data_IF_598452751563
#
_entry.id   IF_598452751563
#
_cell.length_a   1.000
_cell.length_b   1.000
_cell.length_c   1.000
_cell.angle_alpha   90.00
_cell.angle_beta   90.00
_cell.angle_gamma   90.00
#
_symmetry.space_group_name_H-M   'P 1'
#
loop_
_entity.id
_entity.type
_entity.pdbx_description
1 polymer ?
#
# COMPACT_ATOMS: atom_id res chain seq x y z
N UNK A 1 67.32 3.72 -36.69
CA UNK A 1 67.14 3.92 -35.39
C UNK A 1 66.57 5.89 -35.38
N UNK A 2 65.31 5.96 -35.68
CA UNK A 2 64.15 5.65 -34.60
C UNK A 2 64.52 6.11 -33.15
N UNK A 3 63.72 7.32 -32.69
CA UNK A 3 63.04 7.14 -31.31
C UNK A 3 62.29 8.49 -31.48
N UNK A 4 60.78 8.38 -31.79
CA UNK A 4 59.58 8.49 -30.58
C UNK A 4 59.37 9.86 -30.60
N UNK A 5 58.69 10.70 -31.20
CA UNK A 5 57.85 11.14 -31.24
C UNK A 5 56.46 10.58 -30.44
N UNK A 6 56.31 10.18 -29.72
CA UNK A 6 54.76 9.76 -29.71
C UNK A 6 53.60 10.38 -29.44
N UNK A 7 52.90 10.84 -30.57
CA UNK A 7 51.53 11.77 -30.87
C UNK A 7 50.98 10.92 -29.67
N UNK A 8 50.84 11.96 -28.26
CA UNK A 8 49.39 12.26 -27.83
C UNK A 8 47.95 12.22 -27.87
N UNK A 9 47.29 11.35 -28.74
CA UNK A 9 46.51 11.79 -28.83
C UNK A 9 45.03 12.23 -28.14
N UNK A 10 44.14 13.55 -28.14
CA UNK A 10 43.53 14.12 -26.93
C UNK A 10 42.78 13.18 -27.09
N UNK A 11 42.29 12.11 -27.67
CA UNK A 11 40.93 10.99 -27.33
C UNK A 11 41.90 9.87 -26.09
N UNK A 12 42.23 10.27 -25.03
CA UNK A 12 42.13 9.02 -24.19
C UNK A 12 41.19 9.16 -23.51
N UNK A 13 39.91 8.93 -23.64
CA UNK A 13 38.80 8.91 -22.59
C UNK A 13 38.33 7.22 -22.93
N UNK A 14 38.20 7.03 -21.88
CA UNK A 14 38.34 5.34 -21.20
C UNK A 14 39.69 4.37 -21.69
N UNK A 15 40.31 4.57 -20.29
CA UNK A 15 42.08 3.89 -20.13
C UNK A 15 41.15 2.04 -20.13
N UNK A 16 40.68 1.72 -21.39
CA UNK A 16 40.15 0.21 -21.73
C UNK A 16 39.27 -0.66 -20.22
N UNK A 17 38.57 0.02 -20.21
CA UNK A 17 37.43 -0.25 -18.77
C UNK A 17 36.42 0.28 -18.73
N UNK A 18 35.51 0.22 -19.83
CA UNK A 18 34.46 1.19 -19.79
C UNK A 18 33.05 0.66 -19.26
N UNK A 19 33.11 0.74 -17.72
CA UNK A 19 32.01 0.64 -17.25
C UNK A 19 32.18 1.15 -15.56
N UNK A 20 32.30 2.22 -16.07
CA UNK A 20 32.25 3.22 -14.74
C UNK A 20 32.03 4.93 -15.28
N UNK A 21 30.79 5.06 -15.02
CA UNK A 21 30.39 6.36 -14.56
C UNK A 21 30.72 7.34 -15.77
N UNK A 22 29.89 7.64 -16.63
CA UNK A 22 29.53 9.01 -17.43
C UNK A 22 28.71 9.67 -16.51
N UNK A 23 28.54 10.25 -15.45
CA UNK A 23 28.47 12.00 -15.12
C UNK A 23 29.03 12.96 -14.69
N UNK A 24 28.88 13.55 -15.82
CA UNK A 24 29.92 15.10 -16.20
C UNK A 24 29.29 15.77 -15.68
N UNK A 25 28.45 15.49 -14.56
CA UNK A 25 27.88 17.10 -13.77
C UNK A 25 27.59 16.87 -12.45
N UNK A 26 27.56 15.48 -11.43
CA UNK A 26 28.10 15.09 -9.88
C UNK A 26 27.21 15.86 -9.09
N UNK A 27 25.74 16.33 -9.08
CA UNK A 27 24.94 16.80 -8.62
C UNK A 27 24.16 15.97 -7.77
N UNK A 28 24.39 16.77 -6.37
CA UNK A 28 24.00 15.97 -5.14
C UNK A 28 22.47 15.25 -5.28
N UNK A 29 22.64 14.07 -5.12
CA UNK A 29 21.21 12.98 -4.99
C UNK A 29 20.37 12.90 -3.92
N UNK A 30 19.90 14.65 -3.75
CA UNK A 30 19.26 14.63 -2.50
C UNK A 30 17.81 13.77 -2.05
N UNK A 31 17.37 12.83 -1.08
CA UNK A 31 16.22 12.34 -1.13
C UNK A 31 15.14 12.36 0.16
N UNK A 32 14.32 11.22 0.10
CA UNK A 32 13.54 11.20 1.05
C UNK A 32 14.45 9.62 2.28
N UNK A 33 14.12 10.28 3.30
CA UNK A 33 14.43 10.02 4.44
C UNK A 33 13.48 9.35 5.57
N UNK A 34 13.75 8.30 6.04
CA UNK A 34 12.78 7.40 7.16
C UNK A 34 13.75 7.68 8.51
N UNK A 35 12.61 8.62 9.37
CA UNK A 35 12.94 8.73 11.04
C UNK A 35 13.11 7.40 11.81
N UNK A 36 13.81 7.35 12.74
CA UNK A 36 13.70 6.11 13.62
C UNK A 36 12.47 6.36 14.87
N UNK A 37 10.97 7.20 14.09
CA UNK A 37 9.58 6.85 14.60
C UNK A 37 8.62 6.30 13.52
N UNK A 38 9.47 6.09 12.54
CA UNK A 38 8.68 5.66 11.25
C UNK A 38 8.00 6.99 10.39
N UNK A 39 8.48 8.17 10.61
CA UNK A 39 8.09 9.26 9.33
C UNK A 39 8.93 9.50 8.60
N UNK A 40 8.50 10.26 7.23
CA UNK A 40 9.41 10.21 6.39
C UNK A 40 9.16 11.42 5.90
N UNK A 41 10.41 12.27 5.44
CA UNK A 41 10.80 13.27 5.28
C UNK A 41 11.62 13.44 3.97
N UNK A 42 11.55 14.65 3.25
CA UNK A 42 12.59 15.13 2.47
C UNK A 42 13.92 15.89 2.94
N UNK A 43 14.72 14.88 2.65
CA UNK A 43 16.25 15.89 3.34
C UNK A 43 17.49 16.17 2.54
N UNK A 44 17.12 17.54 2.13
CA UNK A 44 17.92 18.10 0.85
C UNK A 44 19.13 17.49 1.26
N UNK A 45 19.84 17.40 1.82
CA UNK A 45 21.17 16.82 2.14
C UNK A 45 21.58 15.28 2.20
N UNK A 46 20.42 14.67 2.23
CA UNK A 46 21.10 13.14 1.81
C UNK A 46 20.91 12.12 0.74
N UNK A 47 21.81 11.83 0.46
CA UNK A 47 21.95 11.07 -1.00
C UNK A 47 22.69 9.99 -0.78
N UNK A 48 22.28 9.38 0.32
CA UNK A 48 23.02 7.67 0.61
C UNK A 48 22.83 7.26 2.04
N UNK A 49 22.93 6.26 2.84
CA UNK A 49 23.15 5.92 3.88
C UNK A 49 24.10 6.77 4.73
N UNK A 50 25.00 6.91 4.02
CA UNK A 50 26.71 7.84 4.74
C UNK A 50 26.06 9.11 5.19
N UNK A 51 25.55 9.83 3.93
CA UNK A 51 24.70 11.40 4.14
C UNK A 51 23.92 11.64 4.99
N UNK A 52 22.83 10.66 4.95
CA UNK A 52 21.65 10.42 6.11
C UNK A 52 21.95 10.50 7.64
N UNK A 53 21.88 10.81 8.71
CA UNK A 53 21.34 11.32 9.78
C UNK A 53 21.44 10.27 10.83
N UNK A 54 22.57 9.81 11.93
CA UNK A 54 22.54 8.48 12.20
C UNK A 54 21.02 8.61 12.99
N UNK A 55 20.86 6.72 12.53
CA UNK A 55 19.91 6.09 12.87
C UNK A 55 18.83 6.76 12.29
N UNK A 56 18.80 7.21 11.09
CA UNK A 56 17.61 7.31 9.87
C UNK A 56 18.07 6.76 8.97
N UNK A 57 17.19 6.22 8.33
CA UNK A 57 17.17 4.97 7.27
C UNK A 57 17.01 6.38 6.19
N UNK A 58 18.07 5.94 5.15
CA UNK A 58 18.06 6.10 3.87
C UNK A 58 17.12 5.84 2.85
N UNK A 59 15.90 6.28 2.34
CA UNK A 59 14.87 5.77 1.14
C UNK A 59 14.99 6.38 -0.15
N UNK A 60 15.63 7.46 -0.37
CA UNK A 60 16.07 7.76 -1.94
C UNK A 60 14.55 8.33 -2.17
N UNK A 61 14.97 8.99 -3.84
CA UNK A 61 13.78 9.57 -4.53
C UNK A 61 12.36 9.31 -4.65
N UNK A 62 12.54 7.93 -4.92
CA UNK A 62 11.43 7.24 -5.39
C UNK A 62 10.68 6.35 -3.80
N UNK A 63 9.29 6.37 -3.79
CA UNK A 63 8.96 5.72 -2.91
C UNK A 63 7.69 4.80 -3.02
N UNK A 64 7.46 4.01 -2.89
CA UNK A 64 6.76 2.57 -3.45
C UNK A 64 6.07 2.06 -1.89
N UNK A 65 5.13 2.32 -1.90
CA UNK A 65 4.02 2.45 -0.74
C UNK A 65 2.93 1.11 -1.17
N UNK A 66 3.30 -0.23 -0.45
CA UNK A 66 2.44 -1.56 -0.72
C UNK A 66 1.80 -1.70 0.38
N UNK A 67 -0.10 -2.02 -0.12
CA UNK A 67 -0.80 -1.94 0.74
C UNK A 67 -1.37 -3.23 0.61
N UNK A 68 -1.25 -4.26 1.69
CA UNK A 68 -1.64 -5.81 1.45
C UNK A 68 -2.71 -6.20 2.19
N UNK A 69 -4.13 -5.99 2.03
CA UNK A 69 -4.92 -6.90 2.82
C UNK A 69 -5.27 -8.43 2.53
N UNK A 70 -4.62 -9.30 3.65
CA UNK A 70 -5.37 -10.63 3.55
C UNK A 70 -5.68 -10.93 5.07
N UNK A 71 -6.10 -12.32 4.75
CA UNK A 71 -6.53 -13.41 5.83
C UNK A 71 -5.56 -13.63 6.41
N UNK A 72 -5.77 -13.56 8.11
CA UNK A 72 -4.85 -13.95 8.51
C UNK A 72 -5.27 -15.23 8.88
N UNK A 73 -4.19 -16.49 8.90
CA UNK A 73 -3.79 -18.20 9.32
C UNK A 73 -4.41 -18.19 10.65
N UNK A 74 -3.97 -17.71 11.41
CA UNK A 74 -3.58 -17.13 12.87
C UNK A 74 -5.46 -17.05 13.46
N UNK A 75 -5.08 -15.90 12.77
CA UNK A 75 -6.24 -15.10 13.23
C UNK A 75 -8.26 -15.49 12.60
N UNK A 76 -7.99 -16.71 11.72
CA UNK A 76 -8.95 -16.94 10.98
C UNK A 76 -9.81 -17.91 11.76
N UNK A 77 -11.17 -17.28 12.21
CA UNK A 77 -12.05 -18.65 12.87
C UNK A 77 -13.28 -19.06 11.79
N UNK A 78 -13.11 -18.18 10.60
CA UNK A 78 -14.33 -18.13 10.40
C UNK A 78 -14.99 -19.80 9.48
N UNK A 79 -15.69 -20.18 8.48
CA UNK A 79 -16.07 -21.20 8.19
C UNK A 79 -15.03 -21.95 7.19
N UNK A 80 -15.32 -23.38 6.35
CA UNK A 80 -14.32 -23.14 5.12
C UNK A 80 -13.05 -23.75 5.54
N UNK A 81 -12.46 -23.96 6.72
CA UNK A 81 -10.91 -23.92 6.79
C UNK A 81 -9.90 -23.20 6.45
N UNK A 82 -8.53 -23.35 6.12
CA UNK A 82 -7.87 -22.31 5.41
C UNK A 82 -7.85 -21.85 3.92
N UNK A 83 -9.20 -22.53 3.71
CA UNK A 83 -9.94 -22.25 2.15
C UNK A 83 -9.63 -20.93 2.01
N UNK A 84 -9.94 -19.43 2.66
CA UNK A 84 -10.09 -18.29 2.49
C UNK A 84 -8.92 -17.64 3.29
N UNK A 85 -8.06 -18.02 3.72
CA UNK A 85 -6.22 -17.29 4.00
C UNK A 85 -5.62 -16.99 3.02
N UNK A 86 -4.71 -15.80 2.70
CA UNK A 86 -4.10 -15.56 2.30
C UNK A 86 -4.26 -14.24 1.64
N UNK A 87 -3.50 -13.46 0.81
CA UNK A 87 -3.47 -12.35 0.16
C UNK A 87 -4.98 -12.33 -0.44
N UNK A 88 -5.85 -11.01 -0.67
CA UNK A 88 -6.88 -10.02 -1.22
C UNK A 88 -6.92 -9.36 -2.08
N UNK A 89 -5.89 -8.32 -1.34
CA UNK A 89 -5.42 -7.19 -2.25
C UNK A 89 -4.69 -6.81 -1.96
N UNK A 90 -3.86 -6.58 -2.88
CA UNK A 90 -2.74 -5.53 -2.77
C UNK A 90 -2.21 -4.68 -4.20
N UNK A 91 -1.98 -3.39 -3.15
CA UNK A 91 -2.21 -1.76 -3.51
C UNK A 91 -0.60 -1.53 -3.51
N UNK A 92 0.00 -0.47 -4.72
CA UNK A 92 0.63 -0.28 -4.85
C UNK A 92 0.61 1.80 -5.16
N UNK A 93 1.05 1.98 -4.47
CA UNK A 93 1.22 3.50 -4.33
C UNK A 93 2.62 4.51 -5.00
N UNK A 94 2.84 4.73 -5.83
CA UNK A 94 4.41 5.40 -6.06
C UNK A 94 4.26 6.69 -5.37
N UNK A 95 5.06 7.40 -5.12
CA UNK A 95 5.93 9.07 -4.27
C UNK A 95 7.05 9.07 -5.38
N UNK A 96 6.93 10.13 -5.67
CA UNK A 96 8.19 10.53 -6.51
C UNK A 96 8.75 12.32 -5.83
N UNK A 97 9.63 12.61 -5.63
CA UNK A 97 9.74 14.14 -5.31
C UNK A 97 10.19 15.15 -6.89
N UNK A 98 9.65 16.35 -6.66
CA UNK A 98 10.18 17.53 -7.91
C UNK A 98 10.64 18.69 -7.07
N UNK A 99 11.56 18.95 -7.20
CA UNK A 99 12.62 20.01 -6.92
C UNK A 99 12.87 20.96 -7.54
N UNK A 100 13.52 22.14 -6.82
CA UNK A 100 14.22 23.25 -7.43
C UNK A 100 15.71 22.23 -7.63
N UNK A 101 16.74 23.70 -8.17
CA UNK A 101 18.14 23.27 -8.71
C UNK A 101 19.13 23.14 -7.42
N UNK A 102 18.47 23.59 -6.38
CA UNK A 102 18.97 23.66 -4.95
C UNK A 102 18.47 22.55 -4.03
N UNK A 103 17.57 21.90 -4.27
CA UNK A 103 17.00 20.12 -4.22
C UNK A 103 15.97 20.99 -2.69
N UNK A 104 15.50 21.93 -3.02
CA UNK A 104 14.27 22.10 -1.98
C UNK A 104 13.27 21.40 -2.60
N UNK A 105 12.08 20.63 -2.06
CA UNK A 105 11.29 19.85 -1.98
C UNK A 105 10.34 21.13 -2.57
N UNK A 106 9.50 20.58 -3.77
CA UNK A 106 8.83 22.08 -4.27
C UNK A 106 6.98 20.77 -4.07
N UNK A 107 7.18 19.46 -4.18
CA UNK A 107 6.18 18.93 -4.69
C UNK A 107 6.39 17.46 -4.29
N UNK A 108 5.15 16.71 -4.82
CA UNK A 108 5.13 15.30 -4.84
C UNK A 108 4.70 15.10 -5.84
N UNK A 109 4.78 14.11 -6.92
CA UNK A 109 3.66 13.66 -7.84
C UNK A 109 3.02 12.00 -7.16
N UNK A 110 1.87 11.61 -6.69
CA UNK A 110 1.07 10.47 -6.65
C UNK A 110 1.18 9.27 -7.81
N UNK A 111 0.63 8.59 -7.68
CA UNK A 111 0.67 7.65 -8.40
C UNK A 111 -0.03 6.29 -7.95
N UNK A 112 -1.37 5.90 -8.05
CA UNK A 112 -1.17 4.17 -7.94
C UNK A 112 -0.70 3.19 -9.68
N UNK A 113 -0.88 2.27 -8.88
CA UNK A 113 -1.17 1.01 -9.70
C UNK A 113 -2.41 0.56 -10.10
N UNK A 114 -2.25 -0.08 -10.98
CA UNK A 114 -3.37 -1.38 -10.73
C UNK A 114 -3.30 -2.37 -9.70
N UNK A 115 -4.65 -2.22 -8.77
CA UNK A 115 -4.53 -3.61 -7.70
C UNK A 115 -4.25 -4.18 -8.05
N UNK A 116 -3.35 -4.87 -7.93
CA UNK A 116 -3.34 -6.98 -7.48
C UNK A 116 -4.40 -7.60 -6.94
N UNK A 117 -5.46 -8.46 -7.52
CA UNK A 117 -6.53 -8.69 -6.99
C UNK A 117 -5.97 -10.41 -6.88
N UNK A 118 -6.09 -11.23 -5.75
CA UNK A 118 -5.59 -12.17 -5.64
C UNK A 118 -6.64 -13.32 -5.42
N UNK A 119 -6.39 -14.67 -5.74
CA UNK A 119 -7.59 -15.45 -5.86
C UNK A 119 -7.42 -16.44 -4.63
N UNK A 120 -8.41 -16.22 -3.98
CA UNK A 120 -8.68 -17.24 -3.44
C UNK A 120 -8.75 -18.73 -3.35
N UNK A 121 -7.93 -19.80 -2.31
CA UNK A 121 -7.82 -21.23 -2.51
C UNK A 121 -6.71 -21.34 -3.95
N UNK A 122 -6.18 -19.75 -4.11
CA UNK A 122 -5.55 -20.26 -4.88
C UNK A 122 -5.70 -20.06 -7.08
N UNK A 123 -7.11 -20.26 -6.98
CA UNK A 123 -7.59 -20.62 -8.31
C UNK A 123 -8.73 -19.97 -8.76
N UNK A 124 -9.62 -19.69 -7.49
CA UNK A 124 -10.70 -18.66 -7.41
C UNK A 124 -10.65 -17.60 -7.81
N UNK A 125 -11.34 -16.86 -9.02
CA UNK A 125 -10.84 -14.82 -9.02
C UNK A 125 -11.69 -14.34 -7.94
N UNK A 126 -11.62 -13.10 -7.73
CA UNK A 126 -12.23 -12.69 -6.55
C UNK A 126 -12.47 -11.24 -7.44
N UNK A 127 -13.55 -10.37 -6.71
CA UNK A 127 -14.23 -9.09 -7.63
C UNK A 127 -13.27 -8.08 -7.26
N UNK A 128 -12.87 -7.01 -8.02
CA UNK A 128 -12.39 -5.98 -8.00
C UNK A 128 -13.43 -4.79 -7.81
N UNK A 129 -14.18 -4.99 -7.27
CA UNK A 129 -15.65 -4.44 -6.97
C UNK A 129 -16.41 -4.49 -5.45
N UNK A 130 -17.34 -3.56 -5.02
CA UNK A 130 -17.93 -3.83 -4.19
C UNK A 130 -19.43 -3.11 -4.15
N UNK A 131 -20.66 -3.64 -3.98
CA UNK A 131 -21.37 -3.19 -4.43
C UNK A 131 -21.80 -2.00 -3.15
N UNK A 132 -22.38 -0.45 -4.24
CA UNK A 132 -22.02 0.90 -3.48
C UNK A 132 -21.26 1.23 -3.27
N UNK A 133 -20.08 0.93 -3.05
CA UNK A 133 -18.81 1.64 -3.02
C UNK A 133 -18.13 1.63 -4.49
N UNK A 134 -17.26 3.24 -4.57
CA UNK A 134 -15.89 3.46 -5.66
C UNK A 134 -14.87 3.00 -5.02
N UNK A 135 -14.14 2.19 -6.04
CA UNK A 135 -12.93 2.69 -6.18
C UNK A 135 -12.09 3.81 -6.75
N UNK A 136 -11.12 4.56 -5.88
CA UNK A 136 -10.12 6.06 -6.08
C UNK A 136 -9.03 5.91 -6.74
N UNK A 137 -8.57 5.91 -7.87
CA UNK A 137 -7.13 5.54 -8.19
C UNK A 137 -6.63 7.24 -8.13
N UNK A 138 -5.53 7.11 -7.62
CA UNK A 138 -4.73 8.09 -7.49
C UNK A 138 -3.94 8.43 -8.82
N UNK A 139 -4.13 9.39 -9.41
CA UNK A 139 -3.24 10.43 -10.65
C UNK A 139 -2.78 11.89 -10.77
N UNK A 140 -1.92 11.96 -9.64
CA UNK A 140 -1.41 13.50 -9.13
C UNK A 140 -0.49 13.87 -9.42
N UNK A 141 -0.11 14.73 -10.26
CA UNK A 141 1.22 15.75 -10.58
C UNK A 141 1.40 16.90 -9.91
N UNK A 142 2.39 17.28 -9.06
CA UNK A 142 2.53 18.51 -8.07
C UNK A 142 1.92 18.47 -6.99
N UNK A 143 1.75 17.34 -6.49
CA UNK A 143 1.07 17.79 -4.95
C UNK A 143 1.68 18.72 -4.10
N UNK A 144 1.26 19.97 -3.56
CA UNK A 144 1.80 21.02 -3.10
C UNK A 144 2.01 20.91 -1.30
N UNK A 145 2.55 21.62 -0.83
CA UNK A 145 2.66 22.13 0.32
C UNK A 145 1.39 22.25 1.18
N UNK A 146 0.88 21.35 1.86
CA UNK A 146 -0.62 21.62 2.78
C UNK A 146 -1.59 20.78 1.42
N UNK A 147 -1.86 20.09 1.30
CA UNK A 147 -2.30 19.45 0.16
C UNK A 147 -1.83 17.88 0.45
N UNK A 148 -3.35 17.20 0.20
CA UNK A 148 -3.41 15.74 0.26
C UNK A 148 -4.07 14.77 -0.66
N UNK A 149 -4.33 13.86 -1.20
CA UNK A 149 -5.06 13.05 -1.81
C UNK A 149 -5.23 11.82 -1.00
N UNK A 150 -6.46 11.46 -1.51
CA UNK A 150 -6.22 10.06 -1.00
C UNK A 150 -6.88 8.47 -1.97
N UNK A 151 -5.87 7.42 -2.26
CA UNK A 151 -6.30 6.71 -2.63
C UNK A 151 -7.45 5.60 -1.60
N UNK A 152 -8.62 4.87 -2.57
CA UNK A 152 -9.30 3.78 -1.85
C UNK A 152 -9.78 2.90 -3.13
N UNK A 153 -9.75 1.52 -2.06
CA UNK A 153 -10.15 0.40 -3.11
C UNK A 153 -10.68 -0.50 -2.17
N UNK A 154 -11.70 -1.19 -2.98
CA UNK A 154 -12.97 -1.83 -2.17
C UNK A 154 -12.74 -3.19 -3.39
N UNK A 155 -12.75 -4.21 -2.50
CA UNK A 155 -12.90 -5.67 -3.21
C UNK A 155 -13.99 -6.81 -2.52
N UNK A 156 -14.87 -7.26 -3.18
CA UNK A 156 -15.66 -8.31 -2.94
C UNK A 156 -14.97 -9.60 -2.46
N UNK A 157 -15.33 -10.88 -1.57
CA UNK A 157 -14.59 -12.41 -1.73
C UNK A 157 -15.94 -12.48 -2.88
N UNK A 158 -15.35 -13.76 -3.37
CA UNK A 158 -15.89 -14.71 -4.24
C UNK A 158 -17.51 -14.97 -4.52
N UNK A 159 -18.24 -15.28 -5.03
CA UNK A 159 -19.44 -15.27 -5.40
C UNK A 159 -19.83 -16.72 -4.37
N UNK A 160 -18.89 -17.52 -4.60
CA UNK A 160 -18.88 -18.98 -3.73
C UNK A 160 -18.81 -18.85 -2.84
N UNK A 161 -17.84 -18.05 -2.14
CA UNK A 161 -17.76 -17.51 -0.39
C UNK A 161 -18.93 -17.15 -0.24
N UNK A 162 -18.96 -15.96 -0.79
CA UNK A 162 -20.16 -15.13 -0.68
C UNK A 162 -21.56 -15.91 -0.32
N UNK A 163 -22.25 -17.04 -1.08
CA UNK A 163 -23.24 -17.88 -1.17
C UNK A 163 -22.99 -18.60 0.29
N UNK A 164 -22.01 -19.40 0.27
CA UNK A 164 -21.40 -19.96 1.28
C UNK A 164 -21.33 -19.67 2.80
N UNK A 165 -21.11 -18.83 2.91
CA UNK A 165 -21.10 -17.79 4.48
C UNK A 165 -22.30 -16.97 4.29
N UNK A 166 -23.51 -16.63 3.69
CA UNK A 166 -24.90 -15.99 3.74
C UNK A 166 -25.26 -17.74 4.11
N UNK A 167 -25.39 -18.75 3.38
CA UNK A 167 -25.94 -19.58 3.90
C UNK A 167 -25.81 -20.47 5.28
N UNK A 168 -24.50 -20.28 5.91
CA UNK A 168 -23.86 -20.66 7.04
C UNK A 168 -23.89 -19.19 8.11
N UNK A 169 -25.17 -18.37 7.92
CA UNK A 169 -25.35 -17.39 8.95
C UNK A 169 -24.14 -16.34 8.96
N UNK A 170 -23.12 -15.86 7.79
CA UNK A 170 -22.19 -15.00 8.28
C UNK A 170 -22.50 -13.81 7.11
N UNK A 171 -22.59 -12.79 7.51
CA UNK A 171 -22.56 -11.21 6.61
C UNK A 171 -21.38 -11.27 5.23
N UNK A 172 -21.48 -10.80 4.17
CA UNK A 172 -20.62 -10.52 3.00
C UNK A 172 -19.49 -9.48 3.84
N UNK A 173 -17.95 -9.50 2.92
CA UNK A 173 -16.82 -9.31 3.15
C UNK A 173 -16.85 -7.90 2.06
N UNK A 174 -16.29 -7.37 2.67
CA UNK A 174 -15.63 -5.37 2.08
C UNK A 174 -14.38 -5.69 2.18
N UNK A 175 -13.70 -6.19 1.24
CA UNK A 175 -12.18 -5.66 1.52
C UNK A 175 -11.65 -4.43 0.67
N UNK A 176 -11.81 -3.28 2.41
CA UNK A 176 -11.46 -1.57 1.58
C UNK A 176 -10.17 -1.64 2.27
N UNK A 177 -9.29 -0.59 1.17
CA UNK A 177 -8.20 -0.24 2.25
C UNK A 177 -8.23 1.41 1.47
N UNK A 178 -7.96 2.27 2.36
CA UNK A 178 -7.75 3.89 2.03
C UNK A 178 -6.87 4.25 2.57
N UNK A 179 -5.50 4.65 1.44
CA UNK A 179 -4.70 5.19 1.68
C UNK A 179 -4.19 7.03 1.37
N UNK A 180 -4.40 7.96 2.18
CA UNK A 180 -4.13 9.45 2.48
C UNK A 180 -2.51 9.89 2.27
N UNK A 181 -1.90 10.38 1.38
CA UNK A 181 -0.77 10.87 1.18
C UNK A 181 -1.07 12.34 0.90
N UNK A 182 0.01 13.12 1.93
CA UNK A 182 -0.29 14.53 1.78
C UNK A 182 1.10 14.80 2.27
N UNK A 183 2.02 16.34 1.65
CA UNK A 183 2.74 16.91 2.03
C UNK A 183 2.69 18.26 3.06
N UNK A 184 3.47 18.36 4.24
CA UNK A 184 3.31 19.51 5.07
C UNK A 184 5.19 19.61 5.44
N UNK A 185 5.51 20.92 4.39
CA UNK A 185 6.49 21.04 4.70
C UNK A 185 7.30 20.05 3.72
N UNK A 186 8.39 19.86 4.36
CA UNK A 186 9.34 18.40 3.79
C UNK A 186 8.69 17.01 4.27
N UNK A 187 7.39 16.65 4.99
CA UNK A 187 7.33 15.94 5.86
C UNK A 187 5.81 15.27 4.97
N UNK A 188 6.66 13.66 4.54
CA UNK A 188 5.14 13.18 4.00
C UNK A 188 4.47 12.76 5.13
N UNK A 189 3.26 13.24 5.20
CA UNK A 189 1.99 12.66 5.83
C UNK A 189 1.34 11.35 5.58
N UNK A 190 1.04 10.69 5.90
CA UNK A 190 0.23 8.88 5.60
C UNK A 190 -0.49 8.93 6.52
N UNK A 191 -2.03 8.47 6.16
CA UNK A 191 -3.08 7.90 6.84
C UNK A 191 -3.22 6.99 6.38
N UNK A 192 -3.08 5.58 6.89
CA UNK A 192 -4.02 4.46 6.48
C UNK A 192 -4.94 3.40 7.21
N UNK A 193 -5.69 3.32 6.23
CA UNK A 193 -7.38 2.71 7.05
C UNK A 193 -8.17 1.77 5.98
N UNK A 194 -8.58 0.90 7.28
CA UNK A 194 -9.14 -0.78 6.66
C UNK A 194 -10.99 -0.55 7.31
N UNK A 195 -11.01 -1.46 6.81
CA UNK A 195 -12.57 -1.95 7.49
C UNK A 195 -12.14 -2.77 8.99
N UNK A 196 -12.80 -3.41 9.61
CA UNK A 196 -12.86 -4.31 10.49
C UNK A 196 -12.12 -5.52 10.33
N UNK A 197 -12.67 -5.70 9.00
CA UNK A 197 -11.77 -7.00 8.40
C UNK A 197 -11.61 -7.22 7.07
N UNK A 198 -11.04 -7.59 6.11
CA UNK A 198 -9.87 -8.91 6.99
C UNK A 198 -8.61 -7.52 7.48
N UNK A 199 -7.18 -8.75 7.57
CA UNK A 199 -6.07 -7.89 8.33
C UNK A 199 -5.62 -7.36 7.51
N UNK A 200 -4.74 -6.62 7.75
CA UNK A 200 -4.10 -4.89 6.58
C UNK A 200 -2.61 -4.52 7.36
N UNK A 201 -2.05 -4.99 6.26
CA UNK A 201 -0.78 -4.03 6.17
C UNK A 201 0.10 -3.09 5.60
N UNK A 202 0.77 -1.99 5.78
CA UNK A 202 1.20 -0.98 4.69
C UNK A 202 2.73 -1.13 4.99
N UNK A 203 3.33 -1.08 3.92
CA UNK A 203 4.82 -0.97 4.05
C UNK A 203 5.57 0.12 2.71
N UNK A 204 6.99 0.51 3.08
CA UNK A 204 7.33 1.67 2.05
C UNK A 204 8.64 0.85 1.82
N UNK A 205 8.88 1.11 0.17
CA UNK A 205 10.72 0.64 -0.44
C UNK A 205 10.63 2.05 -0.81
N UNK A 206 12.11 2.41 -0.95
CA UNK A 206 12.32 3.52 -1.27
C UNK A 206 13.41 3.27 -2.57
N UNK A 207 13.91 3.74 -3.50
CA UNK A 207 14.32 3.40 -4.75
C UNK A 207 15.77 3.42 -4.03
N UNK A 208 16.36 4.09 -3.19
CA UNK A 208 17.97 3.81 -2.35
C UNK A 208 17.62 3.30 -1.68
N UNK A 209 17.26 2.05 -0.80
CA UNK A 209 17.17 1.19 -0.14
C UNK A 209 16.21 -0.29 -0.89
N UNK A 210 17.73 -1.25 -0.49
CA UNK A 210 16.88 -2.75 -1.04
C UNK A 210 15.15 -3.21 0.08
N UNK A 211 15.68 -3.25 1.30
CA UNK A 211 14.55 -3.38 2.09
C UNK A 211 13.35 -2.56 2.09
N UNK A 212 12.28 -3.31 2.73
CA UNK A 212 11.18 -2.79 2.92
C UNK A 212 10.90 -2.75 3.82
N UNK A 213 10.03 -1.46 4.54
CA UNK A 213 10.06 -1.20 5.99
C UNK A 213 8.54 -1.02 6.60
N UNK A 214 8.02 -1.92 7.00
CA UNK A 214 6.74 -1.96 7.51
C UNK A 214 6.10 -0.52 8.74
N UNK A 215 5.28 -0.21 7.90
CA UNK A 215 5.03 1.54 8.74
C UNK A 215 3.66 0.67 9.15
N UNK A 216 2.49 0.28 8.98
CA UNK A 216 1.31 -0.41 9.61
C UNK A 216 1.20 -2.30 9.59
N UNK A 217 0.81 -2.37 10.83
CA UNK A 217 0.67 -4.18 10.61
C UNK A 217 -0.88 -4.21 11.91
N UNK A 218 -2.30 -4.56 10.92
CA UNK A 218 -3.35 -4.52 12.12
C UNK A 218 -3.85 -6.11 11.38
N UNK A 219 -4.43 -6.29 12.72
CA UNK A 219 -4.44 -8.08 12.53
C UNK A 219 -6.11 -7.47 12.82
N UNK A 220 -7.21 -8.10 12.01
CA UNK A 220 -8.54 -8.51 12.27
C UNK A 220 -9.02 -8.96 13.61
N UNK A 221 -10.20 -9.15 14.15
CA UNK A 221 -10.83 -9.55 15.06
C UNK A 221 -11.32 -11.06 14.47
N UNK A 222 -11.82 -11.86 15.47
CA UNK A 222 -12.64 -12.67 14.95
C UNK A 222 -13.90 -12.47 14.03
N UNK A 223 -13.61 -13.51 13.28
CA UNK A 223 -14.57 -13.03 11.74
C UNK A 223 -15.96 -13.60 12.28
N UNK A 224 -16.07 -14.17 13.19
CA UNK A 224 -17.10 -15.36 13.45
C UNK A 224 -18.52 -13.86 14.38
N UNK A 225 -17.31 -13.57 15.43
CA UNK A 225 -18.17 -12.45 15.95
C UNK A 225 -18.56 -11.17 15.13
N UNK A 226 -17.66 -10.92 14.32
CA UNK A 226 -18.06 -9.52 13.88
C UNK A 226 -18.85 -9.48 12.40
N UNK A 227 -19.42 -10.93 11.67
CA UNK A 227 -19.88 -10.63 10.48
C UNK A 227 -20.80 -12.24 10.79
N UNK A 228 -21.55 -12.47 12.45
CA UNK A 228 -22.07 -13.09 11.95
C UNK A 228 -23.68 -12.39 11.76
N UNK A 229 -24.39 -12.58 10.55
CA UNK A 229 -26.39 -12.19 10.58
C UNK A 229 -27.00 -12.46 11.64
N UNK A 230 -28.02 -11.45 12.22
CA UNK A 230 -29.02 -11.79 13.24
C UNK A 230 -30.14 -12.03 12.51
N UNK A 231 -30.42 -13.34 12.72
CA UNK A 231 -31.18 -13.99 12.56
C UNK A 231 -32.56 -13.61 13.74
N UNK A 232 -33.64 -13.21 13.14
CA UNK A 232 -34.91 -13.21 14.05
C UNK A 232 -35.93 -14.02 13.76
N UNK A 233 -36.11 -14.99 14.21
CA UNK A 233 -37.00 -15.95 13.91
C UNK A 233 -38.83 -15.64 14.75
N UNK A 234 -39.56 -15.43 13.67
CA UNK A 234 -41.19 -15.02 14.27
C UNK A 234 -41.56 -16.08 14.13
N UNK A 235 -42.18 -17.21 15.29
CA UNK A 235 -42.70 -17.48 15.67
C UNK A 235 -44.31 -17.76 14.72
N UNK A 236 -44.44 -18.44 13.60
CA UNK A 236 -45.89 -18.31 12.96
C UNK A 236 -46.86 -18.74 14.14
N UNK A 237 -48.66 -18.18 13.99
CA UNK A 237 -49.22 -18.88 14.37
C UNK A 237 -49.40 -20.34 14.27
N UNK A 238 -50.02 -21.43 15.07
CA UNK A 238 -49.77 -22.56 15.37
C UNK A 238 -50.50 -22.96 13.22
N UNK A 239 -49.52 -23.88 13.10
CA UNK A 239 -49.61 -24.54 11.24
C UNK A 239 -48.90 -23.27 10.23
N UNK A 240 -48.49 -22.29 10.49
CA UNK A 240 -47.90 -21.68 9.65
C UNK A 240 -46.33 -22.14 10.06
N UNK A 241 -45.14 -22.08 8.77
CA UNK A 241 -43.98 -22.68 9.05
C UNK A 241 -43.74 -21.02 9.48
N UNK A 242 -42.50 -20.96 10.23
CA UNK A 242 -41.62 -20.26 10.56
C UNK A 242 -41.15 -18.80 9.72
N UNK A 243 -41.23 -17.58 9.57
CA UNK A 243 -40.71 -16.98 9.05
C UNK A 243 -39.53 -16.25 9.69
N UNK A 244 -38.45 -16.90 8.64
CA UNK A 244 -36.97 -16.33 9.38
C UNK A 244 -36.24 -15.16 8.71
N UNK A 245 -36.45 -14.16 9.12
CA UNK A 245 -35.68 -12.97 8.45
C UNK A 245 -34.49 -12.52 8.98
N UNK A 246 -33.44 -12.64 7.80
CA UNK A 246 -31.80 -12.20 8.03
C UNK A 246 -32.27 -11.10 8.15
N UNK A 247 -31.32 -10.17 8.79
CA UNK A 247 -30.90 -9.12 8.82
C UNK A 247 -29.28 -8.78 8.51
N UNK A 248 -28.75 -8.28 7.71
CA UNK A 248 -27.56 -8.34 7.91
C UNK A 248 -26.72 -6.77 8.82
N UNK A 249 -25.45 -6.89 9.24
CA UNK A 249 -25.19 -6.13 10.47
C UNK A 249 -24.20 -5.00 9.62
N UNK A 250 -23.84 -5.34 8.46
CA UNK A 250 -22.88 -4.54 7.46
C UNK A 250 -23.28 -4.16 6.40
N UNK A 251 -23.84 -2.87 6.21
CA UNK A 251 -24.37 -2.52 4.94
C UNK A 251 -23.11 -1.63 4.00
N UNK A 252 -22.45 -1.12 4.77
CA UNK A 252 -21.08 -0.12 3.67
C UNK A 252 -19.35 -0.51 4.75
N UNK A 253 -18.57 -0.03 3.90
CA UNK A 253 -17.23 0.12 4.36
C UNK A 253 -17.54 0.93 5.24
N UNK A 254 -16.78 0.76 6.89
CA UNK A 254 -16.08 1.50 7.74
C UNK A 254 -14.98 1.90 7.88
N UNK A 255 -14.18 2.96 7.41
CA UNK A 255 -13.13 3.36 7.59
C UNK A 255 -12.67 3.45 8.94
N UNK A 256 -11.48 2.41 9.39
CA UNK A 256 -11.11 2.82 10.79
C UNK A 256 -9.35 3.44 10.38
N UNK A 257 -9.03 4.07 10.90
CA UNK A 257 -7.83 4.56 11.43
C UNK A 257 -6.54 3.71 11.45
N UNK A 258 -5.84 3.02 11.09
CA UNK A 258 -4.93 2.01 12.01
C UNK A 258 -3.69 2.38 12.13
N UNK A 259 -3.23 3.56 11.06
CA UNK A 259 -1.74 4.35 11.06
C UNK A 259 -1.70 5.65 10.86
N UNK A 260 -1.34 6.40 11.29
CA UNK A 260 -0.67 7.93 11.14
C UNK A 260 0.63 8.58 11.61
N UNK A 261 1.42 8.96 11.02
CA UNK A 261 2.66 9.74 11.25
C UNK A 261 2.42 11.26 11.32
#
# INVERSE_FOLDING_TARGET
>A
MAEQYRKWSPYTYAVNNPIRFTDPDGMSVNDFVQRKNGSIYWDRNADSQETTKLGETYLGRNLSFTFNSYIDEDSWDGPLGNFPVGDKVTSTINVSANTDKDNNLLSINVNSDEPRIHKTGGWIPTDNYYPGETNYKVNISELKNGQQVSYEQHAKVNVLEEVGLNLMGYDKVNVAQKLTIGLNGNNLSLAASTDIFPSASLSVKGSGNSNSFRLMNYKQPSFKNTHRTNTVIREGNIGAMPVRRVTSRNQSAIFYERYRN
#
